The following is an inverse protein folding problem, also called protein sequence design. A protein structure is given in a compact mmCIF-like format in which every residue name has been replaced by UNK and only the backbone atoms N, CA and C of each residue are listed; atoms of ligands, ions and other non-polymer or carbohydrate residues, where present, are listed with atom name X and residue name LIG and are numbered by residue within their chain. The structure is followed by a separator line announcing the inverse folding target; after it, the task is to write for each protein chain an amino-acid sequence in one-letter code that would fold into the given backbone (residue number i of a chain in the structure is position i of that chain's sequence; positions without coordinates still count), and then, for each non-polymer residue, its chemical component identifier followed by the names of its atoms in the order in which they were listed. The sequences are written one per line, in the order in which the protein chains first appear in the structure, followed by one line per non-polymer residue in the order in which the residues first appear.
data_IF_497573650330
#
_entry.id   IF_497573650330
#
_cell.length_a   1.000
_cell.length_b   1.000
_cell.length_c   1.000
_cell.angle_alpha   90.00
_cell.angle_beta   90.00
_cell.angle_gamma   90.00
#
_symmetry.space_group_name_H-M   'P 1'
#
loop_
_entity.id
_entity.type
_entity.pdbx_description
1 polymer ?
#
# COMPACT_ATOMS: atom_id res chain seq x y z
N UNK A 1 12.57 0.04 20.95
CA UNK A 1 11.45 0.87 20.72
C UNK A 1 10.34 -0.31 20.38
N UNK A 2 8.87 -0.09 20.92
CA UNK A 2 8.48 -1.00 20.95
C UNK A 2 7.16 -0.71 19.91
N UNK A 3 6.47 -1.43 19.06
CA UNK A 3 5.18 -1.24 18.11
C UNK A 3 3.82 -0.91 18.79
N UNK A 4 3.89 -1.16 19.87
CA UNK A 4 2.64 -1.63 20.70
C UNK A 4 2.20 -0.51 21.42
N UNK A 5 1.22 -0.30 21.41
CA UNK A 5 -0.13 1.11 22.12
C UNK A 5 -1.35 0.33 22.16
N UNK A 6 -2.12 0.29 23.10
CA UNK A 6 -2.87 -0.02 24.00
C UNK A 6 -4.22 -0.41 23.10
N UNK A 7 -4.68 0.42 22.81
CA UNK A 7 -5.47 0.65 21.83
C UNK A 7 -5.81 0.99 20.09
N UNK A 8 -4.50 0.72 19.75
CA UNK A 8 -4.06 0.61 18.40
C UNK A 8 -3.06 -0.29 18.16
N UNK A 9 -4.08 -1.09 17.08
CA UNK A 9 -2.97 -2.26 16.27
C UNK A 9 -2.14 -1.95 14.77
N UNK A 10 -1.01 -1.90 14.69
CA UNK A 10 -0.60 -1.83 13.98
C UNK A 10 -0.65 -2.61 12.76
N UNK A 11 -0.91 -2.78 11.79
CA UNK A 11 -1.02 -4.07 10.79
C UNK A 11 -0.99 -3.88 9.54
N UNK A 12 -0.22 -2.87 9.23
CA UNK A 12 0.49 -2.65 7.93
C UNK A 12 1.08 -1.35 7.58
N UNK A 13 1.37 -1.33 6.09
CA UNK A 13 1.92 -0.13 5.57
C UNK A 13 0.80 0.66 4.53
N UNK A 14 0.94 1.85 4.53
CA UNK A 14 0.30 2.73 3.31
C UNK A 14 1.08 3.29 2.48
N UNK A 15 0.49 3.51 0.84
CA UNK A 15 1.54 4.87 0.19
C UNK A 15 -0.07 5.16 -0.80
N UNK A 16 0.38 5.93 -1.55
CA UNK A 16 -0.48 6.64 -2.77
C UNK A 16 0.41 6.33 -3.68
N UNK A 17 1.47 5.95 -3.74
CA UNK A 17 2.49 5.98 -4.96
C UNK A 17 2.94 7.25 -5.36
N UNK A 18 3.82 7.87 -6.72
CA UNK A 18 4.03 8.78 -7.46
C UNK A 18 2.47 9.14 -7.93
N UNK A 19 2.35 10.66 -7.76
CA UNK A 19 1.48 11.28 -8.83
C UNK A 19 1.52 11.26 -10.36
N UNK A 20 1.87 10.31 -11.28
CA UNK A 20 2.36 10.09 -12.35
C UNK A 20 1.79 8.86 -13.43
N UNK A 21 2.02 8.80 -14.85
CA UNK A 21 1.84 7.58 -15.55
C UNK A 21 2.54 6.88 -15.52
N UNK A 22 4.27 7.10 -15.09
CA UNK A 22 5.47 6.25 -15.53
C UNK A 22 5.17 4.92 -14.49
N UNK A 23 4.56 4.07 -15.09
CA UNK A 23 4.35 2.75 -14.51
C UNK A 23 5.68 2.04 -13.29
N UNK A 24 7.03 2.49 -14.17
CA UNK A 24 8.13 1.90 -13.60
C UNK A 24 8.60 2.56 -11.71
N UNK A 25 8.16 4.00 -12.02
CA UNK A 25 8.34 4.66 -11.13
C UNK A 25 7.33 4.20 -10.03
N UNK A 26 5.81 4.07 -10.59
CA UNK A 26 4.88 3.10 -9.65
C UNK A 26 5.32 2.40 -9.03
N UNK A 27 5.21 1.03 -9.84
CA UNK A 27 6.34 -0.21 -9.37
C UNK A 27 7.39 -0.69 -8.33
N UNK A 28 8.38 0.44 -8.96
CA UNK A 28 9.16 0.68 -8.03
C UNK A 28 8.66 1.24 -6.27
N UNK A 29 7.95 2.45 -6.48
CA UNK A 29 7.07 2.65 -4.94
C UNK A 29 6.40 1.66 -4.01
N UNK A 30 5.61 0.83 -4.87
CA UNK A 30 4.56 -0.34 -4.63
C UNK A 30 5.77 -1.81 -3.35
N UNK A 31 7.09 -1.89 -4.55
CA UNK A 31 7.76 -2.71 -4.49
C UNK A 31 9.04 -2.35 -3.37
N UNK A 32 8.74 -0.92 -3.14
CA UNK A 32 9.51 -0.03 -2.20
C UNK A 32 8.75 -0.18 -0.66
N UNK A 33 7.34 -0.23 -0.85
CA UNK A 33 6.63 -0.08 0.20
C UNK A 33 6.55 -1.84 0.73
N UNK A 34 6.92 -2.98 0.20
CA UNK A 34 6.94 -4.66 0.57
C UNK A 34 8.04 -4.41 0.97
N UNK A 35 8.80 -4.46 0.76
CA UNK A 35 10.70 -4.20 1.33
C UNK A 35 10.61 -3.42 2.72
N UNK A 36 10.36 -1.98 2.36
CA UNK A 36 9.69 -1.65 3.92
C UNK A 36 9.03 -2.56 5.02
N UNK A 37 7.51 -2.84 4.84
CA UNK A 37 7.03 -3.78 5.42
C UNK A 37 7.89 -5.02 6.29
N UNK A 38 8.83 -5.51 5.07
CA UNK A 38 9.71 -6.80 5.10
C UNK A 38 10.66 -6.22 6.50
N UNK A 39 11.36 -4.80 6.32
CA UNK A 39 12.27 -4.49 7.30
C UNK A 39 11.66 -4.05 8.54
N UNK A 40 10.55 -3.20 8.60
CA UNK A 40 9.88 -3.57 9.53
C UNK A 40 9.73 -4.91 10.79
N UNK A 41 8.87 -5.47 10.23
CA UNK A 41 8.73 -6.91 10.59
C UNK A 41 9.47 -7.41 10.83
N UNK A 42 11.05 -7.26 10.47
CA UNK A 42 12.49 -7.71 10.95
C UNK A 42 12.95 -6.94 12.41
N UNK A 43 12.98 -5.92 12.09
CA UNK A 43 13.65 -5.17 12.90
C UNK A 43 12.63 -5.07 14.26
N UNK A 44 11.34 -5.57 14.20
CA UNK A 44 10.97 -5.55 15.32
C UNK A 44 9.75 -6.41 16.12
N UNK A 45 9.97 -7.89 15.28
CA UNK A 45 9.41 -8.97 15.15
C UNK A 45 8.00 -8.57 14.80
N UNK A 46 7.51 -7.94 14.21
CA UNK A 46 5.98 -7.36 14.47
C UNK A 46 5.11 -8.05 13.08
N UNK A 47 4.65 -9.04 13.10
CA UNK A 47 3.78 -9.54 11.74
C UNK A 47 2.72 -8.14 11.11
N UNK A 48 2.83 -7.82 9.82
CA UNK A 48 2.64 -6.86 9.01
C UNK A 48 1.00 -7.39 8.24
N UNK A 49 0.39 -7.34 8.30
CA UNK A 49 -0.46 -8.42 7.07
C UNK A 49 -1.25 -7.57 5.85
N UNK A 50 -0.76 -5.89 6.29
CA UNK A 50 -1.63 -5.48 5.13
C UNK A 50 -0.69 -4.69 4.22
N UNK A 51 -0.60 -4.18 3.31
CA UNK A 51 -0.03 -3.78 2.10
C UNK A 51 -1.17 -2.66 1.96
N UNK A 52 -1.69 -1.57 1.91
CA UNK A 52 -2.37 -0.66 1.10
C UNK A 52 -1.79 0.27 0.66
N UNK A 53 -1.74 -0.03 -0.72
CA UNK A 53 -1.50 0.65 -2.47
C UNK A 53 -2.29 0.43 -3.45
N UNK A 54 -2.04 0.92 -4.57
CA UNK A 54 -3.22 0.96 -5.57
C UNK A 54 -4.06 1.45 -5.55
N UNK A 55 -5.19 2.58 -6.48
CA UNK A 55 -5.91 3.21 -6.71
C UNK A 55 -6.55 3.06 -8.07
N UNK A 56 -7.75 3.65 -8.90
CA UNK A 56 -8.43 2.84 -10.02
C UNK A 56 -7.53 3.06 -11.19
N UNK A 57 -6.41 3.76 -11.25
CA UNK A 57 -5.44 3.83 -12.16
C UNK A 57 -4.10 3.27 -12.22
N UNK A 58 -3.90 2.23 -11.17
CA UNK A 58 -3.16 1.35 -10.91
C UNK A 58 -3.11 0.49 -9.99
N UNK A 59 -3.92 0.14 -9.55
CA UNK A 59 -4.23 -0.98 -8.57
C UNK A 59 -3.79 -2.23 -9.20
N UNK A 60 -3.60 -2.97 -10.70
CA UNK A 60 -2.71 -4.23 -11.10
C UNK A 60 -1.50 -4.12 -11.37
N UNK A 61 -0.69 -3.40 -10.86
CA UNK A 61 0.83 -3.00 -10.81
C UNK A 61 1.01 -3.36 -9.06
N UNK A 62 -0.32 -2.89 -8.31
CA UNK A 62 -0.21 -2.76 -6.87
C UNK A 62 -0.39 -4.02 -6.49
N UNK A 63 -1.47 -5.00 -7.24
CA UNK A 63 -1.71 -6.31 -6.41
C UNK A 63 -0.69 -7.43 -7.65
N UNK A 64 0.48 -6.93 -8.27
CA UNK A 64 1.76 -7.67 -9.04
C UNK A 64 2.72 -7.47 -7.98
N UNK A 65 2.73 -6.54 -7.49
CA UNK A 65 3.79 -6.41 -5.97
C UNK A 65 2.97 -6.63 -5.02
N UNK A 66 2.08 -7.16 -4.27
CA UNK A 66 1.51 -8.10 -3.06
C UNK A 66 0.88 -6.86 -2.12
N UNK A 67 0.13 -5.90 -2.80
CA UNK A 67 -1.35 -5.20 -2.36
C UNK A 67 -1.80 -6.26 -1.70
N UNK A 68 -2.45 -5.85 -0.21
CA UNK A 68 -3.46 -7.11 0.32
C UNK A 68 -5.01 -5.58 0.10
N UNK A 69 -4.47 -4.49 0.22
CA UNK A 69 -5.91 -3.63 0.05
C UNK A 69 -5.64 -2.30 -0.75
N UNK A 70 -6.39 -3.06 -2.09
CA UNK A 70 -6.67 -1.94 -2.89
C UNK A 70 -8.24 -0.75 -3.15
N UNK A 71 -7.77 0.48 -3.01
CA UNK A 71 -8.78 2.06 -3.08
C UNK A 71 -9.43 1.82 -4.25
N UNK A 72 -10.40 1.17 -4.66
CA UNK A 72 -11.04 1.86 -5.59
C UNK A 72 -12.15 2.30 -6.17
N UNK A 73 -11.91 3.64 -6.57
CA UNK A 73 -13.12 5.05 -6.55
C UNK A 73 -13.61 5.27 -7.89
N UNK A 74 -13.12 5.92 -8.85
CA UNK A 74 -13.77 6.10 -9.71
C UNK A 74 -13.80 4.43 -10.58
N UNK A 75 -12.93 3.73 -10.79
CA UNK A 75 -13.44 1.91 -12.13
C UNK A 75 -14.65 1.72 -11.33
N UNK A 76 -15.15 1.77 -10.20
CA UNK A 76 -16.27 1.35 -9.29
C UNK A 76 -17.66 2.13 -9.15
N UNK A 77 -17.34 3.82 -9.20
CA UNK A 77 -18.93 4.87 -9.08
C UNK A 77 -18.74 5.87 -10.20
N UNK A 78 -18.02 5.72 -10.92
CA UNK A 78 -17.70 6.45 -12.21
C UNK A 78 -17.24 7.77 -11.90
N UNK A 79 -16.90 8.93 -12.46
CA UNK A 79 -16.52 10.07 -12.16
C UNK A 79 -17.83 11.24 -11.56
N UNK A 80 -17.04 11.68 -10.25
CA UNK A 80 -18.07 12.67 -9.86
C UNK A 80 -19.15 13.32 -10.60
N UNK A 81 -19.93 13.25 -10.21
CA UNK A 81 -21.50 14.32 -11.29
C UNK A 81 -21.47 15.25 -10.35
N UNK A 82 -20.59 16.71 -10.73
CA UNK A 82 -21.07 17.85 -10.15
C UNK A 82 -22.19 18.80 -11.03
#
# INVERSE_FOLDING_TARGET
HTLKKEHIKLIGLMTLGPLTGDQVAIRKAFSSLREHRNRVENVFGHYLPHLSMGMSEDFEIAVEEGATLVRLGRVLFGPRRT
#
